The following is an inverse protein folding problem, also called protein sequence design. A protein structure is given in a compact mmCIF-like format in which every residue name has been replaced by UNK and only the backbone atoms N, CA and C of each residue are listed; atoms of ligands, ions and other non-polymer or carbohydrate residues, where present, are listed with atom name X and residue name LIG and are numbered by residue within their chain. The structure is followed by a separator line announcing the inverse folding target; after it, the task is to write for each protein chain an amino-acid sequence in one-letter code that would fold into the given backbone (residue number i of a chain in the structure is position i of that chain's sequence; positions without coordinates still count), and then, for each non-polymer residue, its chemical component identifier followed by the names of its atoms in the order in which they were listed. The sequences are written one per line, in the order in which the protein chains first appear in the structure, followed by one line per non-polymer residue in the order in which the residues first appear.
data_IF_678442046933
#
_entry.id   IF_678442046933
#
_cell.length_a   1.000
_cell.length_b   1.000
_cell.length_c   1.000
_cell.angle_alpha   90.00
_cell.angle_beta   90.00
_cell.angle_gamma   90.00
#
_symmetry.space_group_name_H-M   'P 1'
#
loop_
_entity.id
_entity.type
_entity.pdbx_description
1 polymer ?
#
# COMPACT_ATOMS: atom_id res chain seq x y z
N UNK A 1 39.21 3.42 5.38
CA UNK A 1 38.39 2.38 4.06
C UNK A 1 37.48 3.09 3.49
N UNK A 2 37.32 3.10 2.09
CA UNK A 2 36.41 4.07 1.18
C UNK A 2 35.23 2.86 2.08
N UNK A 3 33.56 3.67 1.93
CA UNK A 3 32.55 3.69 2.99
C UNK A 3 31.99 2.19 1.53
N UNK A 4 31.40 0.82 1.99
CA UNK A 4 30.53 -0.11 1.10
C UNK A 4 29.50 0.40 0.43
N UNK A 5 29.51 0.16 -0.44
CA UNK A 5 28.28 0.08 -1.29
C UNK A 5 26.98 -0.64 -0.70
N UNK A 6 26.01 0.45 -0.70
CA UNK A 6 23.96 0.11 -0.05
C UNK A 6 23.05 0.58 -1.26
N UNK A 7 22.58 -0.04 -1.40
CA UNK A 7 20.55 0.31 -1.91
C UNK A 7 19.63 1.25 -0.67
N UNK A 8 19.70 2.30 -1.44
CA UNK A 8 18.79 3.24 -0.62
C UNK A 8 17.54 3.45 -1.68
N UNK A 9 16.40 3.33 -1.33
CA UNK A 9 15.18 3.80 -1.78
C UNK A 9 15.03 5.46 -2.06
N UNK A 10 14.95 6.09 -2.91
CA UNK A 10 14.92 7.20 -3.76
C UNK A 10 13.42 7.79 -3.23
N UNK A 11 12.46 6.79 -4.15
CA UNK A 11 10.94 7.35 -3.92
C UNK A 11 10.33 5.50 -3.41
N UNK A 12 9.33 5.92 -2.29
CA UNK A 12 8.61 4.39 -2.20
C UNK A 12 7.38 4.20 -3.06
N UNK A 13 7.44 3.19 -3.22
CA UNK A 13 5.71 2.63 -4.22
C UNK A 13 5.03 3.10 -3.15
N UNK A 14 3.39 3.79 -4.19
CA UNK A 14 2.42 4.10 -3.25
C UNK A 14 1.94 2.90 -2.59
N UNK A 15 1.52 3.33 -1.54
CA UNK A 15 1.00 1.87 -0.77
C UNK A 15 -0.60 1.90 -1.12
N UNK A 16 -1.16 2.01 -1.24
CA UNK A 16 -2.99 1.83 -1.72
C UNK A 16 -3.23 2.72 -3.32
N UNK A 17 -4.63 2.27 -3.06
CA UNK A 17 -5.02 2.90 -4.29
C UNK A 17 -5.03 2.13 -5.82
N UNK A 18 -3.78 1.38 -5.71
CA UNK A 18 -3.32 0.39 -7.49
C UNK A 18 -4.09 -1.28 -6.91
N UNK A 19 -4.98 -1.65 -7.70
CA UNK A 19 -5.38 -3.20 -7.25
C UNK A 19 -4.28 -4.14 -8.59
N UNK A 20 -4.43 -5.20 -7.55
CA UNK A 20 -3.69 -6.11 -8.15
C UNK A 20 -4.33 -7.10 -9.24
N UNK A 21 -4.31 -7.63 -10.23
CA UNK A 21 -4.78 -7.93 -11.56
C UNK A 21 -4.50 -9.76 -11.66
N UNK A 22 -6.16 -9.58 -11.87
CA UNK A 22 -5.42 -11.61 -12.41
C UNK A 22 -4.82 -12.17 -13.83
N UNK A 23 -4.57 -13.19 -13.66
CA UNK A 23 -4.10 -13.23 -15.73
C UNK A 23 -5.14 -13.18 -16.50
N UNK A 24 -6.63 -12.88 -15.92
CA UNK A 24 -7.23 -13.38 -16.99
C UNK A 24 -7.72 -12.04 -17.35
N UNK A 25 -7.28 -10.81 -16.55
CA UNK A 25 -7.87 -9.63 -16.96
C UNK A 25 -6.96 -8.85 -18.19
N UNK A 26 -6.35 -9.80 -18.58
CA UNK A 26 -5.16 -9.33 -19.91
C UNK A 26 -4.03 -8.90 -19.42
N UNK A 27 -3.18 -8.14 -20.88
CA UNK A 27 -2.20 -8.11 -20.48
C UNK A 27 -0.86 -7.28 -20.06
N UNK A 28 -1.85 -6.22 -19.33
CA UNK A 28 -1.01 -4.73 -18.60
C UNK A 28 -1.99 -5.15 -16.75
N UNK A 29 -1.09 -5.46 -16.17
CA UNK A 29 -1.57 -5.59 -14.92
C UNK A 29 -1.53 -3.85 -14.23
N UNK A 30 -1.34 -2.86 -15.02
CA UNK A 30 -1.04 -1.81 -14.56
C UNK A 30 0.32 -1.15 -14.21
N UNK A 31 0.67 0.08 -13.89
CA UNK A 31 1.86 0.38 -13.15
C UNK A 31 2.05 0.92 -12.22
N UNK A 32 2.52 0.39 -10.75
CA UNK A 32 2.58 1.30 -9.45
C UNK A 32 3.45 2.31 -9.47
N UNK A 33 2.61 2.77 -9.41
CA UNK A 33 2.91 4.65 -8.83
C UNK A 33 3.87 4.92 -7.68
N UNK A 34 4.81 5.96 -7.65
CA UNK A 34 5.28 6.76 -6.35
C UNK A 34 5.20 6.87 -5.73
N UNK A 35 5.30 6.71 -4.28
CA UNK A 35 4.26 7.67 -2.67
C UNK A 35 3.91 9.11 -3.04
N UNK A 36 5.13 9.63 -4.24
CA UNK A 36 4.49 10.93 -4.14
C UNK A 36 3.88 11.58 -5.81
N UNK A 37 3.37 10.14 -6.66
CA UNK A 37 2.93 10.46 -7.91
C UNK A 37 1.83 11.77 -7.74
N UNK A 38 1.25 11.78 -8.58
CA UNK A 38 -0.13 12.76 -8.79
C UNK A 38 -0.59 12.48 -10.19
N UNK A 39 -2.00 13.27 -9.86
CA UNK A 39 -2.13 12.95 -11.80
C UNK A 39 -1.69 13.43 -12.96
N UNK A 40 -0.66 14.71 -12.19
CA UNK A 40 -0.35 15.28 -13.48
C UNK A 40 1.02 15.24 -13.33
N UNK A 41 1.78 14.81 -12.40
CA UNK A 41 3.58 14.37 -12.32
C UNK A 41 3.37 12.84 -11.69
N UNK A 42 3.47 12.31 -12.76
CA UNK A 42 3.82 10.80 -12.51
C UNK A 42 5.07 10.30 -12.49
N UNK A 43 5.15 10.27 -11.30
CA UNK A 43 6.34 9.61 -10.35
C UNK A 43 6.44 7.82 -10.10
N UNK A 44 7.51 7.31 -9.77
CA UNK A 44 7.62 5.58 -10.02
C UNK A 44 8.75 5.03 -8.96
N UNK A 45 8.00 3.90 -8.04
CA UNK A 45 9.52 3.46 -7.09
C UNK A 45 10.87 3.23 -8.11
N UNK A 46 11.79 3.70 -7.02
CA UNK A 46 12.78 4.39 -7.77
C UNK A 46 13.65 4.35 -6.02
N UNK A 47 15.45 3.96 -6.58
CA UNK A 47 16.47 3.41 -6.22
C UNK A 47 17.77 4.30 -6.44
N UNK A 48 18.60 4.41 -5.31
CA UNK A 48 20.01 4.89 -5.79
C UNK A 48 20.85 3.77 -4.83
N UNK A 49 21.95 3.20 -5.60
CA UNK A 49 23.36 2.80 -4.81
C UNK A 49 24.55 3.69 -4.53
N UNK A 50 24.17 3.47 -3.60
CA UNK A 50 24.92 4.73 -2.22
C UNK A 50 26.61 3.88 -2.34
N UNK A 51 27.90 4.87 -2.26
CA UNK A 51 29.36 4.75 -2.37
C UNK A 51 29.27 3.52 -3.57
N UNK A 52 28.91 3.64 -4.67
CA UNK A 52 29.41 2.84 -5.87
C UNK A 52 28.81 3.80 -7.14
N UNK A 53 29.96 3.91 -7.94
CA UNK A 53 29.94 4.42 -9.53
C UNK A 53 30.01 3.39 -11.12
N UNK A 54 29.58 2.66 -11.27
CA UNK A 54 29.55 1.38 -12.52
C UNK A 54 28.49 1.20 -12.60
N UNK A 55 28.44 0.03 -13.61
CA UNK A 55 27.78 -0.84 -13.74
C UNK A 55 26.94 -1.24 -13.02
N UNK A 56 25.44 -1.43 -12.82
CA UNK A 56 25.09 -2.31 -12.00
C UNK A 56 23.81 -3.38 -12.14
N UNK A 57 23.26 -4.87 -11.86
CA UNK A 57 22.06 -5.37 -11.99
C UNK A 57 21.56 -5.35 -11.08
N UNK A 58 20.11 -4.71 -11.45
CA UNK A 58 19.05 -4.61 -10.08
C UNK A 58 17.61 -5.91 -10.76
N UNK A 59 17.59 -6.58 -9.60
CA UNK A 59 16.44 -7.60 -10.08
C UNK A 59 15.36 -7.20 -8.79
N UNK A 60 14.07 -7.19 -8.73
CA UNK A 60 12.90 -6.86 -8.33
C UNK A 60 11.80 -8.10 -8.17
N UNK A 61 11.99 -8.54 -6.77
CA UNK A 61 11.21 -10.00 -6.41
C UNK A 61 9.80 -8.50 -5.49
N UNK A 62 8.80 -9.44 -5.01
CA UNK A 62 7.83 -9.73 -4.20
C UNK A 62 8.41 -10.56 -3.66
N UNK A 63 8.14 -9.88 -1.79
CA UNK A 63 7.91 -10.33 -0.92
C UNK A 63 6.38 -10.42 0.11
N UNK A 64 6.42 -11.01 1.08
CA UNK A 64 5.80 -10.84 2.42
C UNK A 64 6.09 -9.88 3.19
N UNK A 65 4.98 -9.23 3.72
CA UNK A 65 5.00 -7.86 4.61
C UNK A 65 5.97 -8.07 5.38
N UNK A 66 5.99 -9.35 6.32
CA UNK A 66 6.33 -9.10 7.57
C UNK A 66 7.40 -10.11 7.32
N UNK A 67 8.74 -10.29 8.11
CA UNK A 67 9.21 -11.45 8.68
C UNK A 67 8.72 -12.54 8.48
N UNK A 68 9.74 -13.49 7.92
CA UNK A 68 11.02 -13.79 7.79
C UNK A 68 10.70 -13.25 6.08
N UNK A 69 10.16 -12.86 5.10
CA UNK A 69 9.84 -11.84 4.53
C UNK A 69 10.08 -12.99 3.04
N UNK A 70 9.27 -13.79 3.15
CA UNK A 70 9.22 -15.30 1.85
C UNK A 70 8.74 -14.68 0.86
N UNK A 71 9.02 -15.86 -0.25
CA UNK A 71 8.59 -14.95 -1.61
C UNK A 71 7.66 -15.03 -2.17
N UNK A 72 6.95 -13.85 -2.58
CA UNK A 72 5.66 -13.81 -2.84
C UNK A 72 5.16 -14.84 -3.60
N UNK A 73 4.17 -15.18 -3.65
CA UNK A 73 3.58 -16.20 -4.50
C UNK A 73 2.70 -15.01 -6.22
N UNK A 74 2.89 -13.80 -5.66
CA UNK A 74 1.91 -12.95 -6.71
C UNK A 74 3.65 -12.59 -8.08
N UNK A 75 2.81 -12.58 -8.86
CA UNK A 75 3.99 -11.64 -10.16
C UNK A 75 4.39 -10.38 -10.41
N UNK A 76 5.30 -9.83 -10.33
CA UNK A 76 5.69 -9.02 -11.01
C UNK A 76 5.95 -8.72 -12.20
N UNK A 77 5.04 -8.34 -13.07
CA UNK A 77 4.69 -8.02 -14.40
C UNK A 77 5.11 -6.93 -15.44
N UNK A 78 5.69 -6.67 -16.22
CA UNK A 78 6.02 -5.70 -17.33
C UNK A 78 7.12 -5.75 -17.84
N UNK A 79 7.77 -4.43 -18.45
CA UNK A 79 8.94 -4.32 -19.51
C UNK A 79 10.30 -4.92 -18.48
N UNK A 80 10.72 -6.01 -18.90
CA UNK A 80 11.71 -6.16 -18.61
C UNK A 80 11.50 -7.73 -16.83
N UNK A 81 10.53 -8.06 -17.28
CA UNK A 81 10.05 -8.74 -16.24
C UNK A 81 10.22 -10.04 -16.86
N UNK A 82 10.54 -11.29 -15.90
CA UNK A 82 9.69 -12.95 -16.15
C UNK A 82 9.87 -13.49 -15.35
N UNK A 83 9.39 -14.71 -14.98
CA UNK A 83 9.32 -15.59 -14.19
C UNK A 83 8.80 -14.78 -12.71
N UNK A 84 7.71 -14.09 -12.93
CA UNK A 84 7.41 -13.27 -11.47
C UNK A 84 8.04 -12.24 -11.06
N UNK A 85 9.64 -11.92 -11.46
CA UNK A 85 10.48 -10.68 -10.92
C UNK A 85 11.10 -9.66 -12.43
N UNK A 86 11.34 -8.68 -12.12
CA UNK A 86 12.00 -7.65 -12.71
C UNK A 86 13.45 -7.83 -12.89
N UNK A 87 14.17 -7.54 -13.85
CA UNK A 87 15.54 -8.16 -13.96
C UNK A 87 16.14 -6.93 -14.75
N UNK A 88 17.09 -5.98 -14.63
CA UNK A 88 17.59 -4.94 -16.13
C UNK A 88 18.93 -4.42 -15.44
N UNK A 89 20.21 -4.52 -16.18
CA UNK A 89 21.19 -3.67 -16.13
C UNK A 89 21.37 -1.84 -16.31
N UNK A 90 21.75 -1.26 -15.42
CA UNK A 90 21.74 -0.05 -15.17
C UNK A 90 23.27 0.72 -15.96
N UNK A 91 23.58 1.37 -16.44
CA UNK A 91 24.91 2.13 -16.88
C UNK A 91 25.34 3.10 -15.14
N UNK A 92 26.42 3.51 -15.48
CA UNK A 92 26.72 4.81 -14.21
C UNK A 92 26.18 5.90 -14.63
N UNK A 93 26.26 6.13 -15.57
CA UNK A 93 25.49 7.62 -16.41
C UNK A 93 24.27 8.05 -15.27
N UNK A 94 23.12 6.71 -14.49
CA UNK A 94 21.78 7.13 -13.35
C UNK A 94 22.04 6.87 -12.55
N UNK A 95 22.35 8.02 -11.75
CA UNK A 95 22.27 7.90 -10.45
C UNK A 95 20.68 7.31 -9.31
N UNK A 96 19.88 7.95 -10.01
CA UNK A 96 18.81 7.46 -10.20
C UNK A 96 17.79 6.59 -10.87
N UNK A 97 17.48 5.10 -10.44
CA UNK A 97 16.57 3.87 -11.13
C UNK A 97 15.70 3.83 -10.86
N UNK A 98 14.99 4.84 -11.78
CA UNK A 98 13.52 4.24 -11.75
C UNK A 98 12.47 3.16 -12.52
N UNK A 99 11.92 2.48 -11.88
CA UNK A 99 11.09 1.38 -11.90
C UNK A 99 9.46 1.21 -12.77
N UNK A 100 10.06 1.78 -14.36
CA UNK A 100 8.35 2.03 -14.82
C UNK A 100 7.71 1.06 -15.18
N UNK A 101 6.39 1.03 -15.61
CA UNK A 101 5.38 -0.20 -15.92
C UNK A 101 5.67 -1.58 -15.99
N UNK A 102 5.73 -1.19 -13.83
CA UNK A 102 5.60 -2.52 -13.73
C UNK A 102 4.45 -2.54 -12.94
N UNK A 103 3.65 -3.65 -12.82
CA UNK A 103 2.15 -4.16 -12.03
C UNK A 103 2.65 -5.67 -11.63
N UNK A 104 1.52 -5.27 -10.66
CA UNK A 104 1.11 -6.67 -10.32
C UNK A 104 -0.33 -7.54 -10.09
N UNK A 105 0.20 -9.08 -10.79
CA UNK A 105 -0.48 -9.75 -11.92
C UNK A 105 -0.76 -10.98 -10.14
N UNK A 106 -1.59 -11.15 -9.37
CA UNK A 106 -2.16 -11.71 -7.94
C UNK A 106 -2.96 -13.10 -8.56
N UNK A 107 -2.44 -14.27 -8.47
CA UNK A 107 -2.50 -15.86 -8.46
C UNK A 107 -3.96 -16.02 -7.61
N UNK A 108 -4.65 -17.15 -8.20
CA UNK A 108 -5.75 -17.28 -6.79
C UNK A 108 -5.22 -18.17 -6.05
N UNK A 109 -5.62 -18.34 -5.08
CA UNK A 109 -5.73 -19.44 -3.87
C UNK A 109 -5.26 -20.64 -4.59
N UNK A 110 -5.89 -21.36 -4.95
CA UNK A 110 -5.95 -22.70 -5.84
C UNK A 110 -4.58 -22.92 -6.34
N UNK A 111 -3.65 -21.83 -6.68
CA UNK A 111 -2.93 -21.76 -7.66
C UNK A 111 -1.52 -21.30 -6.72
N UNK A 112 -1.54 -21.34 -5.42
CA UNK A 112 -0.93 -20.60 -4.68
C UNK A 112 0.71 -21.67 -4.71
N UNK A 113 0.01 -23.03 -4.25
CA UNK A 113 0.75 -24.02 -3.71
C UNK A 113 1.84 -24.37 -5.33
N UNK A 114 1.73 -24.01 -6.48
CA UNK A 114 2.42 -24.37 -7.61
C UNK A 114 2.79 -22.80 -7.49
N UNK A 115 2.77 -21.48 -8.03
CA UNK A 115 3.90 -20.78 -7.39
C UNK A 115 4.85 -20.35 -6.53
N UNK A 116 4.68 -21.07 -5.34
CA UNK A 116 5.34 -21.04 -4.27
C UNK A 116 6.57 -22.15 -4.79
N UNK A 117 6.24 -23.63 -5.09
CA UNK A 117 6.87 -24.49 -5.96
C UNK A 117 7.85 -23.61 -6.58
N UNK A 118 7.25 -22.85 -8.04
CA UNK A 118 8.19 -22.22 -9.05
C UNK A 118 9.07 -21.44 -8.52
N UNK A 119 8.58 -20.60 -7.36
CA UNK A 119 9.92 -19.67 -6.73
C UNK A 119 11.23 -20.51 -6.18
N UNK A 120 10.80 -21.53 -5.81
CA UNK A 120 11.89 -22.44 -4.82
C UNK A 120 12.72 -22.75 -5.95
N UNK A 121 12.48 -23.72 -6.99
CA UNK A 121 12.39 -24.30 -8.57
C UNK A 121 13.48 -23.21 -9.50
N UNK A 122 13.46 -21.59 -9.18
CA UNK A 122 13.71 -20.72 -9.54
C UNK A 122 15.15 -20.29 -8.94
N UNK A 123 14.85 -20.78 -7.54
CA UNK A 123 15.33 -19.94 -6.73
C UNK A 123 15.62 -18.84 -6.21
N UNK A 124 13.92 -18.12 -6.39
CA UNK A 124 14.20 -16.74 -6.01
C UNK A 124 13.54 -16.85 -4.36
N UNK A 125 14.84 -16.40 -3.83
CA UNK A 125 14.97 -16.56 -2.41
C UNK A 125 15.40 -15.48 -1.60
N UNK A 126 15.46 -13.98 -1.71
CA UNK A 126 15.79 -12.73 -1.50
C UNK A 126 16.56 -12.81 -0.07
N UNK A 127 15.85 -13.82 1.13
CA UNK A 127 16.22 -13.86 2.25
C UNK A 127 16.92 -15.10 2.51
N UNK A 128 16.61 -16.32 1.65
CA UNK A 128 16.90 -17.77 1.95
C UNK A 128 16.15 -18.08 3.19
N UNK A 129 15.35 -17.71 2.95
CA UNK A 129 13.95 -18.37 4.13
C UNK A 129 14.08 -19.99 4.51
N UNK A 130 13.68 -20.79 5.08
CA UNK A 130 13.94 -22.33 4.93
C UNK A 130 12.86 -22.84 4.02
N UNK A 131 13.23 -23.84 3.20
CA UNK A 131 11.91 -24.29 2.59
C UNK A 131 10.75 -24.68 3.40
N UNK A 132 11.04 -25.08 4.07
CA UNK A 132 9.91 -25.38 5.00
C UNK A 132 9.06 -24.44 5.33
N UNK A 133 9.44 -23.28 6.07
CA UNK A 133 8.88 -22.44 6.02
C UNK A 133 8.33 -21.60 5.07
N UNK A 134 8.67 -21.83 3.86
CA UNK A 134 8.22 -21.62 2.61
C UNK A 134 6.47 -22.50 1.93
N UNK A 135 6.61 -23.73 2.16
CA UNK A 135 5.54 -23.99 2.32
C UNK A 135 4.42 -24.09 3.11
N UNK A 136 4.52 -23.15 4.26
CA UNK A 136 3.65 -22.74 4.77
C UNK A 136 2.43 -21.99 4.05
N UNK A 137 1.39 -22.28 3.59
CA UNK A 137 0.61 -22.13 2.75
C UNK A 137 -0.07 -20.81 2.94
N UNK A 138 -0.92 -20.98 4.24
CA UNK A 138 -1.79 -20.54 5.40
C UNK A 138 -1.01 -19.12 5.68
N UNK A 139 0.21 -18.70 5.86
CA UNK A 139 0.80 -17.53 6.21
C UNK A 139 0.93 -16.39 5.46
N UNK A 140 -0.01 -16.54 4.35
CA UNK A 140 0.49 -15.33 2.90
C UNK A 140 -0.91 -15.12 3.17
N UNK A 141 -0.31 -13.49 3.29
CA UNK A 141 -1.60 -12.75 2.82
C UNK A 141 -1.65 -12.07 1.50
N UNK A 142 -2.31 -12.11 0.74
CA UNK A 142 -2.58 -12.38 -0.77
C UNK A 142 -2.71 -10.85 -1.03
N UNK A 143 -3.25 -9.98 -0.11
CA UNK A 143 -3.88 -8.40 -0.04
C UNK A 143 -2.67 -7.86 -0.16
N UNK A 144 -1.26 -7.86 0.28
CA UNK A 144 -0.25 -7.12 0.32
C UNK A 144 0.78 -7.72 0.15
N UNK A 145 1.91 -7.28 -0.63
CA UNK A 145 3.40 -7.24 -1.06
C UNK A 145 4.11 -6.48 -0.25
N UNK A 146 5.47 -6.33 -0.62
CA UNK A 146 6.50 -5.69 -0.37
C UNK A 146 7.28 -5.91 -1.79
N UNK A 147 8.04 -4.80 -2.53
CA UNK A 147 9.23 -5.23 -3.29
C UNK A 147 10.18 -5.11 -2.85
N UNK A 148 11.26 -6.19 -3.06
CA UNK A 148 12.60 -6.21 -2.68
C UNK A 148 13.40 -6.06 -4.10
N UNK A 149 14.36 -4.77 -3.64
CA UNK A 149 15.84 -5.23 -4.30
C UNK A 149 16.49 -5.24 -3.84
N UNK A 150 17.00 -6.19 -4.90
CA UNK A 150 18.43 -6.75 -5.10
C UNK A 150 19.69 -6.21 -6.11
N UNK A 151 20.72 -5.59 -5.42
CA UNK A 151 21.23 -5.28 -6.80
C UNK A 151 22.98 -6.07 -6.37
N UNK A 152 23.69 -5.98 -7.80
CA UNK A 152 24.91 -7.17 -7.70
C UNK A 152 25.37 -6.38 -8.69
N UNK A 153 26.92 -6.42 -7.92
CA UNK A 153 27.84 -5.56 -8.67
C UNK A 153 28.79 -6.36 -9.39
N UNK A 154 29.63 -5.89 -10.66
CA UNK A 154 30.38 -6.49 -11.58
C UNK A 154 31.76 -7.25 -10.34
N UNK A 155 32.02 -8.28 -10.71
CA UNK A 155 33.65 -8.97 -10.52
C UNK A 155 34.39 -8.33 -10.88
N UNK A 156 35.74 -8.87 -10.74
CA UNK A 156 36.81 -8.55 -11.46
C UNK A 156 36.79 -8.90 -12.94
N UNK A 157 35.88 -10.08 -13.14
CA UNK A 157 35.56 -10.51 -14.46
C UNK A 157 34.47 -9.94 -15.40
N UNK A 158 33.92 -8.81 -14.16
CA UNK A 158 32.52 -8.43 -15.00
C UNK A 158 31.94 -8.87 -14.89
N UNK A 159 31.29 -10.49 -14.54
CA UNK A 159 30.41 -10.68 -14.15
C UNK A 159 29.75 -9.94 -12.50
N UNK A 160 28.33 -10.00 -12.66
CA UNK A 160 27.31 -9.50 -11.47
C UNK A 160 27.10 -10.51 -10.32
N UNK A 161 28.21 -10.63 -9.69
CA UNK A 161 28.30 -11.54 -8.42
C UNK A 161 28.49 -10.91 -7.24
N UNK A 162 28.74 -9.74 -7.07
CA UNK A 162 28.94 -9.26 -5.90
C UNK A 162 27.26 -8.64 -5.10
N UNK A 163 26.72 -9.45 -4.38
CA UNK A 163 25.39 -9.20 -3.76
C UNK A 163 25.21 -8.13 -3.22
N UNK A 164 24.82 -7.02 -3.15
CA UNK A 164 24.63 -5.97 -2.21
C UNK A 164 23.18 -6.41 -1.31
N UNK A 165 22.84 -6.27 0.35
CA UNK A 165 21.99 -6.49 1.31
C UNK A 165 20.97 -6.27 0.42
N UNK A 166 19.77 -7.16 0.24
CA UNK A 166 18.66 -6.72 -0.53
C UNK A 166 17.74 -5.83 0.56
N UNK A 167 17.48 -4.72 -0.03
CA UNK A 167 16.73 -4.19 0.15
C UNK A 167 14.51 -3.69 0.11
N UNK A 168 14.22 -3.83 1.34
CA UNK A 168 12.69 -3.73 1.10
C UNK A 168 11.83 -2.74 1.29
N UNK A 169 10.80 -2.33 0.41
CA UNK A 169 10.01 -1.58 0.02
C UNK A 169 9.05 -1.51 1.52
N UNK A 170 8.12 -0.19 1.34
CA UNK A 170 6.91 -0.21 2.09
C UNK A 170 5.81 -1.39 1.36
N UNK A 171 4.88 -1.62 2.39
CA UNK A 171 3.92 -2.23 2.02
C UNK A 171 2.90 -1.78 0.64
N UNK A 172 2.60 -2.71 -0.38
CA UNK A 172 1.80 -2.54 -1.31
C UNK A 172 0.42 -3.27 -1.16
N UNK A 173 -0.65 -2.57 -1.22
CA UNK A 173 -1.76 -3.29 -0.50
C UNK A 173 -2.57 -3.20 -2.07
N UNK A 174 -3.68 -4.35 -1.97
CA UNK A 174 -4.37 -4.55 -2.95
C UNK A 174 -5.69 -3.82 -2.82
N UNK A 175 -6.21 -2.76 -3.37
CA UNK A 175 -7.27 -1.69 -3.66
C UNK A 175 -8.80 -2.40 -3.40
N UNK A 176 -8.59 -3.71 -4.42
CA UNK A 176 -9.77 -4.87 -4.46
C UNK A 176 -10.27 -5.07 -3.38
N UNK A 177 -9.29 -5.58 -2.32
CA UNK A 177 -9.75 -6.27 -1.44
C UNK A 177 -10.07 -5.54 -0.01
N UNK A 178 -11.91 -5.51 0.34
CA UNK A 178 -12.15 -4.31 0.79
C UNK A 178 -11.30 -3.88 2.55
N UNK A 179 -10.42 -4.95 3.15
CA UNK A 179 -9.77 -5.24 4.48
C UNK A 179 -8.33 -4.47 3.81
N UNK A 180 -8.44 -4.32 2.88
CA UNK A 180 -6.89 -3.20 2.40
C UNK A 180 -7.45 -1.89 1.59
N UNK A 181 -8.21 -2.19 1.16
CA UNK A 181 -8.90 -0.45 0.01
C UNK A 181 -8.43 0.45 0.93
N UNK A 182 -8.04 1.49 -0.42
CA UNK A 182 -7.99 3.01 0.77
C UNK A 182 -9.87 3.48 0.67
N UNK A 183 -9.61 4.07 1.83
CA UNK A 183 -10.87 4.60 2.38
C UNK A 183 -11.31 5.72 1.97
N UNK A 184 -12.22 5.71 1.36
CA UNK A 184 -12.51 7.44 0.99
C UNK A 184 -14.22 7.25 1.20
N UNK A 185 -14.56 8.84 1.32
CA UNK A 185 -15.88 9.87 1.50
C UNK A 185 -16.33 9.99 -0.01
N UNK A 186 -17.48 9.26 -0.67
CA UNK A 186 -17.78 9.82 -1.56
C UNK A 186 -18.79 11.00 -1.69
N UNK A 187 -19.46 11.05 -0.84
CA UNK A 187 -20.26 12.15 -0.54
C UNK A 187 -21.00 12.08 1.10
N UNK A 188 -21.62 12.85 1.25
CA UNK A 188 -22.62 13.00 2.73
C UNK A 188 -23.97 14.21 2.44
N UNK A 189 -25.08 13.61 2.67
CA UNK A 189 -25.90 14.32 3.15
C UNK A 189 -25.88 15.56 3.61
N UNK A 190 -25.16 15.87 4.85
CA UNK A 190 -24.84 17.12 5.87
C UNK A 190 -23.65 17.56 5.90
N UNK A 191 -23.18 18.80 5.88
CA UNK A 191 -21.46 18.61 6.32
C UNK A 191 -21.54 19.97 7.30
N UNK A 192 -22.86 19.96 8.06
CA UNK A 192 -23.05 20.84 9.46
C UNK A 192 -23.75 19.81 10.45
N UNK A 193 -23.64 20.31 11.70
CA UNK A 193 -24.85 20.11 12.83
C UNK A 193 -24.51 20.61 14.16
N UNK A 194 -25.65 20.47 15.08
CA UNK A 194 -25.32 21.29 16.08
C UNK A 194 -24.18 20.50 17.14
N UNK A 195 -23.66 21.72 17.70
CA UNK A 195 -22.58 21.47 18.84
C UNK A 195 -22.83 19.87 19.99
N UNK A 196 -24.09 20.17 20.62
CA UNK A 196 -24.74 18.80 21.34
C UNK A 196 -24.29 17.43 20.17
N UNK A 197 -24.33 17.27 19.48
CA UNK A 197 -24.33 16.42 18.38
C UNK A 197 -25.78 15.76 18.09
N UNK A 198 -25.67 14.11 17.93
CA UNK A 198 -27.13 13.28 17.80
C UNK A 198 -27.52 14.04 15.79
N UNK A 199 -27.20 14.87 15.11
CA UNK A 199 -26.61 14.72 13.70
C UNK A 199 -26.63 13.34 13.67
N UNK A 200 -27.96 12.62 12.66
CA UNK A 200 -27.74 11.85 11.89
C UNK A 200 -27.64 11.98 10.09
N UNK A 201 -26.10 10.95 9.90
CA UNK A 201 -25.74 11.62 8.52
C UNK A 201 -25.54 10.39 7.82
N UNK A 202 -25.77 10.29 6.70
CA UNK A 202 -25.78 9.76 5.86
C UNK A 202 -24.77 9.95 4.93
N UNK A 203 -23.50 8.94 5.00
CA UNK A 203 -22.14 8.50 4.65
C UNK A 203 -22.53 8.00 3.10
N UNK A 204 -21.85 8.21 2.25
CA UNK A 204 -21.63 7.25 0.49
C UNK A 204 -20.05 7.39 0.71
N UNK A 205 -19.70 5.86 0.64
CA UNK A 205 -18.34 5.25 0.79
C UNK A 205 -18.21 4.56 -0.11
N UNK A 206 -16.53 4.11 -1.01
CA UNK A 206 -16.20 3.06 -1.39
C UNK A 206 -15.97 2.02 -0.39
N UNK A 207 -16.02 0.93 -0.74
CA UNK A 207 -16.01 -0.45 0.02
C UNK A 207 -15.74 -0.59 1.42
N UNK A 208 -16.21 -0.67 2.26
CA UNK A 208 -15.46 -0.93 3.76
C UNK A 208 -16.12 -2.55 4.78
N UNK A 209 -15.51 -2.47 5.57
CA UNK A 209 -15.50 -3.49 6.61
C UNK A 209 -16.76 -3.71 7.84
N UNK A 210 -17.80 -3.62 8.02
CA UNK A 210 -18.39 -3.09 9.28
C UNK A 210 -18.05 -3.48 10.27
N UNK A 211 -17.22 -4.46 10.38
CA UNK A 211 -16.28 -4.84 11.92
C UNK A 211 -15.04 -3.98 12.29
N UNK A 212 -14.78 -3.26 10.99
CA UNK A 212 -13.43 -2.49 11.04
C UNK A 212 -13.49 -1.46 10.54
N UNK A 213 -14.63 -0.37 10.55
CA UNK A 213 -14.63 0.55 10.14
C UNK A 213 -15.15 1.72 10.81
N UNK A 214 -14.98 2.72 11.57
CA UNK A 214 -15.19 3.82 12.24
C UNK A 214 -15.34 5.47 11.23
N UNK A 215 -16.31 6.58 11.89
CA UNK A 215 -16.02 7.92 11.67
C UNK A 215 -15.55 8.07 12.53
N UNK A 216 -14.57 9.20 12.50
CA UNK A 216 -13.45 9.67 13.29
C UNK A 216 -13.70 11.62 13.26
N UNK A 217 -14.23 12.18 13.82
CA UNK A 217 -13.97 12.95 13.73
C UNK A 217 -12.94 13.96 14.29
N UNK A 218 -11.99 14.89 14.01
CA UNK A 218 -10.78 15.36 14.82
C UNK A 218 -10.45 17.13 14.39
N UNK A 219 -9.85 17.81 15.46
CA UNK A 219 -9.63 19.23 15.50
C UNK A 219 -8.36 19.10 16.69
N UNK A 220 -7.12 19.86 15.93
CA UNK A 220 -6.10 19.56 16.83
C UNK A 220 -5.86 18.41 17.83
N UNK A 221 -6.14 18.60 19.28
CA UNK A 221 -6.18 17.29 20.13
C UNK A 221 -7.40 16.38 20.06
N UNK A 222 -8.11 17.09 19.89
CA UNK A 222 -9.95 16.57 20.01
C UNK A 222 -9.72 15.38 19.02
N UNK A 223 -10.36 14.40 19.54
CA UNK A 223 -10.85 13.49 18.53
C UNK A 223 -12.32 12.91 19.35
N UNK A 224 -13.66 12.20 18.45
CA UNK A 224 -14.63 12.23 18.59
C UNK A 224 -14.64 10.66 17.77
N UNK A 225 -16.01 9.69 18.25
CA UNK A 225 -16.21 8.99 16.80
C UNK A 225 -17.78 9.60 16.79
N UNK A 226 -18.28 9.15 15.57
CA UNK A 226 -19.72 8.95 14.94
C UNK A 226 -20.02 7.84 15.21
N UNK A 227 -21.62 7.60 16.23
CA UNK A 227 -22.04 7.09 16.81
C UNK A 227 -22.99 5.69 15.72
N UNK A 228 -22.50 4.27 15.60
CA UNK A 228 -23.27 3.88 14.71
C UNK A 228 -23.32 2.52 14.93
N UNK A 229 -23.32 1.52 14.62
CA UNK A 229 -23.46 -0.31 15.17
C UNK A 229 -23.66 -0.57 13.63
N UNK A 230 -23.21 -2.13 13.37
CA UNK A 230 -22.96 -2.84 12.21
C UNK A 230 -23.81 -2.82 11.36
N UNK A 231 -25.10 -3.20 11.59
CA UNK A 231 -26.53 -2.96 11.10
C UNK A 231 -26.36 -1.55 10.42
N UNK A 232 -26.01 -0.15 10.75
CA UNK A 232 -26.00 0.84 9.97
C UNK A 232 -25.18 1.22 9.03
N UNK A 233 -24.44 0.13 8.74
CA UNK A 233 -23.53 -0.16 7.80
C UNK A 233 -24.29 -1.03 6.37
N UNK A 234 -24.42 -0.16 5.12
CA UNK A 234 -25.48 -0.80 4.83
C UNK A 234 -24.95 -1.37 3.24
N UNK A 235 -24.98 -2.66 2.99
CA UNK A 235 -23.81 -3.43 1.80
C UNK A 235 -22.50 -2.71 1.48
N UNK A 236 -21.54 -2.69 2.48
CA UNK A 236 -20.44 -1.96 2.68
C UNK A 236 -20.30 -0.35 1.97
N UNK A 237 -21.14 0.12 1.66
CA UNK A 237 -20.90 1.33 0.82
C UNK A 237 -21.72 2.57 1.07
N UNK A 238 -22.40 2.16 2.32
CA UNK A 238 -22.80 3.22 2.85
C UNK A 238 -22.65 2.97 4.56
N UNK A 239 -22.79 4.48 5.19
CA UNK A 239 -22.79 3.98 6.77
C UNK A 239 -23.60 5.45 7.08
N UNK A 240 -24.68 4.62 7.98
CA UNK A 240 -25.73 5.97 8.98
C UNK A 240 -25.17 6.18 9.79
N UNK A 241 -25.37 7.46 10.42
CA UNK A 241 -24.23 7.39 12.12
C UNK A 241 -25.03 8.44 12.72
N UNK A 242 -24.87 8.86 14.01
CA UNK A 242 -25.24 10.11 14.63
C UNK A 242 -23.93 11.19 14.99
N UNK A 243 -23.73 12.12 14.63
CA UNK A 243 -22.31 13.00 15.18
C UNK A 243 -21.88 12.53 16.67
N UNK A 244 -20.73 13.04 16.80
CA UNK A 244 -20.71 13.13 18.49
C UNK A 244 -20.66 14.37 18.70
N UNK A 245 -21.03 14.98 19.85
CA UNK A 245 -21.12 16.25 20.67
C UNK A 245 -19.50 16.37 20.39
N UNK A 246 -19.29 17.98 20.19
CA UNK A 246 -18.13 18.83 20.15
C UNK A 246 -18.05 19.00 22.02
N UNK A 247 -16.89 19.34 21.64
CA UNK A 247 -16.09 19.14 23.05
C UNK A 247 -16.94 20.48 23.72
N UNK A 248 -16.82 21.51 23.52
CA UNK A 248 -17.62 22.49 24.30
C UNK A 248 -18.66 23.31 23.50
N UNK A 249 -19.18 24.24 24.74
CA UNK A 249 -20.29 24.82 23.78
C UNK A 249 -19.61 25.78 23.07
N UNK A 250 -20.47 26.39 21.65
CA UNK A 250 -19.41 27.71 20.71
C UNK A 250 -20.48 28.90 20.72
N UNK A 251 -20.24 29.62 20.37
CA UNK A 251 -20.27 30.79 20.04
C UNK A 251 -20.45 31.35 18.40
N UNK A 252 -19.56 30.49 17.94
CA UNK A 252 -19.17 30.85 16.53
C UNK A 252 -19.30 29.45 15.60
N UNK A 253 -19.52 28.99 14.67
CA UNK A 253 -19.13 27.85 13.87
C UNK A 253 -18.12 27.47 13.56
N UNK A 254 -17.63 26.61 13.96
CA UNK A 254 -16.38 25.19 14.19
C UNK A 254 -16.55 24.68 12.71
N UNK A 255 -15.33 24.80 12.36
CA UNK A 255 -14.56 23.28 11.26
C UNK A 255 -14.58 22.36 11.69
N UNK A 256 -14.40 21.05 11.58
CA UNK A 256 -13.45 20.28 12.10
C UNK A 256 -13.24 19.13 10.86
N UNK A 257 -12.71 18.08 10.91
CA UNK A 257 -12.27 17.70 10.34
C UNK A 257 -12.85 15.89 10.16
N UNK A 258 -13.73 15.66 9.24
CA UNK A 258 -14.46 14.28 9.63
C UNK A 258 -13.76 13.11 8.12
N UNK A 259 -13.54 11.93 8.64
CA UNK A 259 -12.97 11.24 7.99
C UNK A 259 -13.34 9.70 8.05
N UNK A 260 -13.02 8.56 7.36
CA UNK A 260 -12.97 7.47 7.95
C UNK A 260 -11.82 6.99 8.21
N UNK A 261 -11.98 6.23 9.72
CA UNK A 261 -10.57 5.29 10.02
C UNK A 261 -11.11 3.66 9.93
N UNK A 262 -9.81 3.02 9.21
CA UNK A 262 -10.16 1.57 9.63
C UNK A 262 -9.45 1.29 10.97
N UNK A 263 -9.73 0.92 12.03
CA UNK A 263 -8.93 0.48 13.18
C UNK A 263 -8.48 -0.42 13.22
N UNK A 264 -8.02 -1.33 12.07
CA UNK A 264 -7.16 -2.60 12.06
C UNK A 264 -5.87 -2.18 12.19
N UNK A 265 -5.68 -1.38 11.09
CA UNK A 265 -3.88 -0.56 10.49
C UNK A 265 -3.95 1.10 10.85
N UNK A 266 -5.14 1.49 11.48
CA UNK A 266 -5.25 2.75 11.29
C UNK A 266 -5.20 3.72 10.24
N UNK A 267 -5.54 3.18 9.17
CA UNK A 267 -5.69 4.04 7.99
C UNK A 267 -6.99 4.81 8.03
N UNK A 268 -6.88 6.15 7.49
CA UNK A 268 -7.54 6.84 7.56
C UNK A 268 -7.89 7.75 5.65
N UNK A 269 -9.39 8.13 5.71
CA UNK A 269 -9.57 8.39 4.41
C UNK A 269 -9.04 9.77 4.20
N UNK A 270 -8.85 11.09 3.23
CA UNK A 270 -9.17 12.06 3.11
C UNK A 270 -10.29 12.55 3.75
N UNK A 271 -9.65 13.61 4.66
CA UNK A 271 -10.57 13.94 5.29
C UNK A 271 -11.41 14.90 4.88
N UNK A 272 -12.93 15.25 5.35
CA UNK A 272 -14.19 16.29 4.84
C UNK A 272 -14.09 17.31 5.97
N UNK A 273 -14.39 18.76 5.78
CA UNK A 273 -14.69 19.70 6.36
C UNK A 273 -16.34 19.18 7.00
N UNK A 274 -16.25 18.72 8.17
CA UNK A 274 -17.32 19.27 9.46
C UNK A 274 -17.88 20.35 10.32
N UNK A 275 -18.87 21.18 10.05
CA UNK A 275 -19.15 22.66 10.89
C UNK A 275 -19.81 22.36 11.84
N UNK A 276 -19.80 22.30 13.33
CA UNK A 276 -20.03 22.52 14.13
C UNK A 276 -20.95 23.91 14.36
N UNK A 277 -22.39 23.88 14.80
CA UNK A 277 -23.06 25.12 14.74
C UNK A 277 -23.26 25.33 16.24
N UNK A 278 -23.36 26.60 16.66
CA UNK A 278 -24.39 26.99 18.15
C UNK A 278 -25.03 26.52 18.43
N UNK A 279 -25.58 26.20 19.29
CA UNK A 279 -27.19 25.64 19.85
C UNK A 279 -28.12 27.20 19.52
N UNK A 280 -28.84 27.31 18.82
CA UNK A 280 -29.53 28.44 18.71
C UNK A 280 -30.63 28.43 20.64
N UNK A 281 -30.49 29.00 21.44
CA UNK A 281 -31.36 29.24 22.34
C UNK A 281 -32.45 29.52 22.07
#
# INVERSE_FOLDING_TARGET
GAPEPYIEIFEQPRQRGMRFRYKCEGRSAGSIPGEHSTENNKTFPSIQILNYFGKVKIRTTLVTKNEPYKPHPHDLVGKDCRDGYYEAEFGPERRVLSFQNLGIQCVKKKDLKESISLRILKKINPFNVPEEQLHNIDDYDLNVVRLCFQAFLPDEHGNYTIALPPLISNPIYDNRAPNTAELRICRVNKNCGSVKGGDEIFLLCDKVQKDDIEVRFVLDNWEAKGSFSQADVHRQVAIVFRTPPFLRDITEPVTVKMQLRRPSDQEVSEPMDFRYLPDEK
#
